data_IF_187373036271
#
_entry.id   IF_187373036271
#
_cell.length_a   1.000
_cell.length_b   1.000
_cell.length_c   1.000
_cell.angle_alpha   90.00
_cell.angle_beta   90.00
_cell.angle_gamma   90.00
#
_symmetry.space_group_name_H-M   'P 1'
#
loop_
_entity.id
_entity.type
_entity.pdbx_description
1 polymer ?
#
# COMPACT_ATOMS: atom_id res chain seq x y z
N UNK A 1 -18.37 0.02 -2.05
CA UNK A 1 -17.61 1.36 -2.37
C UNK A 1 -17.49 1.89 -1.12
N UNK A 2 -16.33 1.65 0.16
CA UNK A 2 -16.36 2.22 1.10
C UNK A 2 -15.87 3.57 1.13
N UNK A 3 -16.03 4.82 1.41
CA UNK A 3 -15.35 5.95 1.33
C UNK A 3 -14.36 5.81 2.76
N UNK A 4 -12.80 5.79 1.92
CA UNK A 4 -11.69 5.48 2.56
C UNK A 4 -11.56 6.75 3.64
N UNK A 5 -11.35 6.59 4.84
CA UNK A 5 -11.52 7.65 6.19
C UNK A 5 -10.32 8.01 5.83
N UNK A 6 -9.55 9.01 5.27
CA UNK A 6 -7.80 9.33 5.40
C UNK A 6 -6.94 10.02 6.71
N UNK A 7 -8.24 10.10 7.50
CA UNK A 7 -7.94 10.80 8.72
C UNK A 7 -7.03 9.95 10.13
N UNK A 8 -7.61 8.15 9.37
CA UNK A 8 -7.11 7.30 10.59
C UNK A 8 -5.80 6.48 9.75
N UNK A 9 -4.50 6.56 10.35
CA UNK A 9 -3.57 5.79 9.17
C UNK A 9 -3.26 4.50 9.40
N UNK A 10 -4.30 3.65 10.79
CA UNK A 10 -4.44 2.60 10.77
C UNK A 10 -5.52 1.70 10.10
N UNK A 11 -6.73 2.55 9.55
CA UNK A 11 -7.71 2.09 9.31
C UNK A 11 -7.42 2.41 7.35
N UNK A 12 -6.58 3.65 6.86
CA UNK A 12 -6.06 3.41 6.01
C UNK A 12 -5.34 2.61 5.57
N UNK A 13 -4.17 2.12 6.01
CA UNK A 13 -3.78 0.73 6.17
C UNK A 13 -4.24 -0.56 5.53
N UNK A 14 -5.18 -1.05 6.61
CA UNK A 14 -5.90 -2.25 6.45
C UNK A 14 -6.58 -2.29 4.79
N UNK A 15 -7.25 -0.89 4.77
CA UNK A 15 -8.12 -0.97 3.42
C UNK A 15 -7.23 -0.69 2.18
N UNK A 16 -5.92 -0.57 2.28
CA UNK A 16 -4.75 -0.71 1.13
C UNK A 16 -4.87 -2.20 0.90
N UNK A 17 -4.50 -2.77 2.16
CA UNK A 17 -4.16 -4.65 2.48
C UNK A 17 -5.64 -4.85 1.63
N UNK A 18 -6.73 -4.74 1.75
CA UNK A 18 -7.78 -5.90 1.47
C UNK A 18 -8.16 -5.05 -0.10
N UNK A 19 -7.68 -4.23 -0.66
CA UNK A 19 -7.79 -3.02 -2.00
C UNK A 19 -6.84 -3.74 -2.71
N UNK A 20 -5.47 -4.51 -2.22
CA UNK A 20 -4.54 -5.25 -3.08
C UNK A 20 -4.77 -7.23 -2.46
N UNK A 21 -5.29 -7.37 -1.86
CA UNK A 21 -5.88 -8.65 -1.48
C UNK A 21 -6.99 -8.76 -2.89
N UNK A 22 -7.44 -8.12 -3.10
CA UNK A 22 -9.30 -7.63 -4.17
C UNK A 22 -8.50 -8.12 -5.56
N UNK A 23 -7.62 -7.27 -5.87
CA UNK A 23 -6.48 -6.90 -7.13
C UNK A 23 -6.11 -8.13 -7.49
N UNK A 24 -5.34 -9.34 -6.37
CA UNK A 24 -4.71 -10.09 -6.25
C UNK A 24 -5.76 -10.94 -7.06
N UNK A 25 -6.74 -11.35 -6.02
CA UNK A 25 -8.14 -12.42 -6.51
C UNK A 25 -8.63 -12.33 -7.18
N UNK A 26 -9.02 -10.99 -8.22
CA UNK A 26 -9.15 -11.29 -9.51
C UNK A 26 -8.46 -11.17 -10.49
N UNK A 27 -7.31 -11.06 -10.70
CA UNK A 27 -6.14 -10.89 -11.32
C UNK A 27 -6.24 -11.85 -12.18
N UNK A 28 -6.28 -11.88 -13.34
CA UNK A 28 -6.16 -13.40 -14.04
C UNK A 28 -4.53 -13.35 -14.95
N UNK A 29 -4.09 -12.49 -14.43
CA UNK A 29 -1.99 -12.51 -15.21
C UNK A 29 -1.98 -13.16 -14.18
N UNK A 30 -0.60 -14.17 -14.41
CA UNK A 30 0.28 -14.87 -12.90
C UNK A 30 1.34 -13.81 -13.37
N UNK A 31 1.79 -12.97 -13.53
CA UNK A 31 3.16 -12.49 -13.48
C UNK A 31 2.72 -11.56 -12.64
N UNK A 32 1.38 -10.49 -13.07
CA UNK A 32 0.58 -9.11 -11.75
C UNK A 32 -0.02 -10.33 -10.59
N UNK A 33 -0.03 -11.43 -10.76
CA UNK A 33 -0.86 -12.44 -9.44
C UNK A 33 0.65 -12.52 -8.94
N UNK A 34 1.43 -13.08 -9.03
CA UNK A 34 2.80 -12.88 -8.25
C UNK A 34 3.51 -11.63 -7.64
N UNK A 35 3.28 -10.31 -8.23
CA UNK A 35 3.99 -8.97 -8.23
C UNK A 35 2.93 -8.89 -6.50
N UNK A 36 1.35 -8.76 -6.66
CA UNK A 36 0.40 -8.77 -6.02
C UNK A 36 0.68 -9.50 -4.58
N UNK A 37 1.17 -10.78 -4.71
CA UNK A 37 1.20 -11.99 -3.67
C UNK A 37 2.48 -11.25 -2.87
N UNK A 38 3.56 -11.29 -3.78
CA UNK A 38 4.77 -9.95 -2.92
C UNK A 38 4.35 -8.94 -2.43
N UNK A 39 3.81 -8.06 -2.78
CA UNK A 39 3.18 -6.79 -2.14
C UNK A 39 2.12 -6.85 -1.00
N UNK A 40 1.12 -7.86 -1.06
CA UNK A 40 0.71 -8.36 0.09
C UNK A 40 1.48 -9.01 0.71
N UNK A 41 2.21 -9.46 0.73
CA UNK A 41 2.94 -10.24 2.13
C UNK A 41 3.70 -8.77 3.19
N UNK A 42 4.51 -8.04 1.53
CA UNK A 42 5.23 -6.69 2.26
C UNK A 42 4.35 -5.70 2.97
N UNK A 43 3.06 -5.70 2.57
CA UNK A 43 1.90 -4.59 3.77
C UNK A 43 1.76 -5.17 4.50
N UNK A 44 1.21 -6.69 5.18
CA UNK A 44 0.89 -7.36 6.23
C UNK A 44 2.11 -7.12 6.81
N UNK A 45 3.51 -7.44 6.74
CA UNK A 45 4.64 -6.90 7.48
C UNK A 45 4.47 -6.33 8.61
N UNK A 46 4.51 -4.81 7.71
CA UNK A 46 4.55 -3.49 7.42
C UNK A 46 3.18 -3.29 8.51
N UNK A 47 1.95 -3.79 8.15
CA UNK A 47 0.49 -3.72 9.12
C UNK A 47 0.97 -4.37 10.46
N UNK A 48 1.62 -5.27 10.90
CA UNK A 48 1.78 -5.82 12.59
C UNK A 48 2.94 -4.99 12.96
N UNK A 49 3.88 -4.09 12.20
CA UNK A 49 4.64 -3.28 12.38
C UNK A 49 4.30 -1.73 12.37
N UNK A 50 2.73 -1.42 12.36
CA UNK A 50 2.21 -0.08 12.51
C UNK A 50 2.57 0.52 14.05
N UNK A 51 1.94 -0.02 14.86
CA UNK A 51 2.24 0.55 16.08
C UNK A 51 3.66 0.61 17.00
N UNK A 52 4.90 0.72 16.24
CA UNK A 52 5.63 0.62 16.39
C UNK A 52 6.65 1.94 15.89
N UNK A 53 5.97 1.87 14.38
CA UNK A 53 6.29 2.84 13.68
C UNK A 53 5.82 4.45 13.45
N UNK A 54 6.33 5.42 13.12
CA UNK A 54 5.81 6.95 12.98
C UNK A 54 5.37 6.84 11.38
N UNK A 55 4.35 8.07 11.76
CA UNK A 55 3.81 7.73 10.69
C UNK A 55 4.88 8.69 9.44
N UNK A 56 5.69 9.15 9.64
CA UNK A 56 6.77 9.51 8.29
C UNK A 56 7.59 8.24 8.13
N UNK A 57 8.09 6.97 9.35
CA UNK A 57 8.41 5.48 8.92
C UNK A 57 7.47 4.95 7.91
N UNK A 58 6.43 4.72 8.13
CA UNK A 58 5.07 4.32 7.01
C UNK A 58 5.19 4.86 6.16
N UNK A 59 4.89 5.85 5.62
CA UNK A 59 5.10 6.78 4.27
C UNK A 59 6.76 6.27 3.78
N UNK A 60 7.05 6.46 3.99
CA UNK A 60 8.45 6.32 3.70
C UNK A 60 8.57 4.46 3.31
N UNK A 61 7.77 3.34 4.16
CA UNK A 61 8.21 2.58 3.46
C UNK A 61 6.64 2.21 2.30
N UNK A 62 6.02 2.87 2.29
CA UNK A 62 5.25 2.47 1.20
C UNK A 62 6.01 3.51 0.07
N UNK A 63 6.58 4.30 -0.21
CA UNK A 63 6.96 4.58 -0.79
C UNK A 63 8.28 3.92 -1.32
N UNK A 64 9.17 3.26 -0.55
CA UNK A 64 10.13 2.15 -0.77
C UNK A 64 9.86 0.91 -1.24
N UNK A 65 8.68 0.40 -1.09
CA UNK A 65 7.71 -0.53 -1.81
C UNK A 65 7.38 -0.34 -3.28
N UNK A 66 6.59 1.35 -3.37
CA UNK A 66 6.09 1.52 -4.82
C UNK A 66 7.75 1.71 -5.87
N UNK A 67 8.82 2.03 -5.13
CA UNK A 67 9.89 2.38 -5.79
C UNK A 67 11.06 1.06 -6.47
N UNK A 68 10.27 -0.05 -5.20
CA UNK A 68 10.64 -1.11 -6.11
C UNK A 68 10.72 -1.82 -6.81
N UNK A 69 9.10 -1.72 -7.20
CA UNK A 69 8.21 -2.47 -7.98
C UNK A 69 9.09 -2.54 -9.37
N UNK A 70 9.08 -3.55 -10.38
CA UNK A 70 9.49 -4.30 -11.54
C UNK A 70 8.84 -2.88 -12.60
N UNK A 71 9.43 -2.64 -13.43
CA UNK A 71 9.21 -2.11 -14.43
C UNK A 71 8.21 -1.98 -14.88
N UNK A 72 7.78 -3.23 -15.42
CA UNK A 72 6.24 -3.62 -16.15
C UNK A 72 5.01 -3.60 -15.27
N UNK A 73 4.88 -3.62 -14.24
CA UNK A 73 3.95 -2.77 -13.51
C UNK A 73 4.01 -1.61 -12.51
N UNK A 74 5.39 -0.42 -13.06
CA UNK A 74 4.86 1.02 -12.72
C UNK A 74 3.74 1.68 -13.11
N UNK A 75 3.14 1.58 -14.30
CA UNK A 75 1.58 2.04 -14.41
C UNK A 75 0.45 0.67 -13.43
N UNK A 76 0.69 0.31 -12.58
CA UNK A 76 -0.07 -0.33 -11.84
C UNK A 76 -1.08 -0.02 -10.85
N UNK A 77 -2.74 0.31 -11.34
CA UNK A 77 -3.20 0.95 -10.50
C UNK A 77 -2.86 1.13 -8.59
N UNK A 78 -2.21 -0.55 -8.49
CA UNK A 78 -1.74 -0.83 -7.28
C UNK A 78 -0.44 -0.15 -6.73
N UNK A 79 0.03 0.28 -7.51
CA UNK A 79 1.34 1.06 -7.23
C UNK A 79 1.05 2.80 -7.15
N UNK A 80 -0.03 3.08 -8.00
CA UNK A 80 -0.23 4.35 -7.69
C UNK A 80 -0.81 4.83 -6.09
N UNK A 81 -2.16 3.68 -5.41
CA UNK A 81 -2.66 3.86 -4.55
C UNK A 81 -1.88 3.50 -3.23
N UNK A 82 -0.63 2.95 -3.77
CA UNK A 82 1.03 3.11 -2.70
C UNK A 82 0.94 3.95 -2.36
N UNK A 83 1.63 4.64 -3.70
CA UNK A 83 1.95 6.14 -3.67
C UNK A 83 0.98 7.42 -3.10
N UNK A 84 0.31 7.44 -3.28
CA UNK A 84 -1.35 7.83 -3.15
C UNK A 84 -1.31 8.11 -1.64
N UNK A 85 -1.41 6.88 -0.93
CA UNK A 85 -1.42 6.26 0.34
C UNK A 85 -0.56 7.00 1.25
N UNK A 86 0.91 6.85 0.84
CA UNK A 86 1.95 7.66 1.16
C UNK A 86 2.30 8.91 1.19
N UNK A 87 1.64 9.79 0.23
CA UNK A 87 1.70 11.18 0.58
C UNK A 87 0.36 11.72 1.49
N UNK A 88 -0.99 11.24 1.44
CA UNK A 88 -1.93 11.18 2.42
C UNK A 88 -1.29 10.71 3.78
N UNK A 89 -0.47 10.06 4.25
CA UNK A 89 0.40 10.03 5.82
C UNK A 89 1.24 10.90 5.72
N UNK A 90 2.47 11.38 4.66
CA UNK A 90 2.85 12.70 4.93
C UNK A 90 1.93 13.97 4.92
N UNK A 91 0.76 14.26 4.66
CA UNK A 91 0.10 14.87 5.15
C UNK A 91 -0.39 15.25 6.05
N UNK A 92 -0.59 13.70 6.91
CA UNK A 92 -1.52 13.93 8.02
C UNK A 92 -0.52 13.89 8.87
N UNK A 93 0.68 14.51 8.87
CA UNK A 93 2.10 14.48 10.12
C UNK A 93 3.01 16.00 9.74
N UNK A 94 2.36 16.57 8.28
CA UNK A 94 2.72 17.91 8.34
C UNK A 94 2.21 19.01 8.71
N UNK A 95 1.41 19.24 9.56
CA UNK A 95 0.91 20.25 10.38
C UNK A 95 1.37 20.36 12.16
#
# INVERSE_FOLDING_TARGET
MSFIDWSDPEALFSLLVEYVEDERADSRDDARRRFLDKLVAQLSDLETQLHRLSDEERSNALREMAAAVDAEFEDDPVVSHLSDCADELERATGS
#
